data_IF_562384459428
#
_entry.id   IF_562384459428
#
_cell.length_a   1.000
_cell.length_b   1.000
_cell.length_c   1.000
_cell.angle_alpha   90.00
_cell.angle_beta   90.00
_cell.angle_gamma   90.00
#
_symmetry.space_group_name_H-M   'P 1'
#
loop_
_entity.id
_entity.type
_entity.pdbx_description
1 polymer ?
#
# COMPACT_ATOMS: atom_id res chain seq x y z
N UNK A 1 28.21 -0.88 51.75
CA UNK A 1 26.91 -0.69 51.00
C UNK A 1 26.57 0.46 50.57
N UNK A 2 26.45 0.98 49.44
CA UNK A 2 26.01 1.97 48.87
C UNK A 2 25.53 1.74 47.45
N UNK A 3 24.47 1.93 47.12
CA UNK A 3 23.82 1.72 45.93
C UNK A 3 24.01 2.78 44.60
N UNK A 4 24.04 2.74 43.54
CA UNK A 4 23.28 3.19 42.44
C UNK A 4 24.55 4.03 41.46
N UNK A 5 24.08 4.07 39.83
CA UNK A 5 22.93 3.60 39.31
C UNK A 5 23.32 3.79 38.14
N UNK A 6 22.56 2.24 37.64
CA UNK A 6 22.83 1.74 35.96
C UNK A 6 22.38 3.20 34.77
N UNK A 7 22.56 4.01 33.98
CA UNK A 7 22.08 4.44 32.90
C UNK A 7 22.26 3.72 31.75
N UNK A 8 20.87 2.88 31.43
CA UNK A 8 21.53 2.28 30.43
C UNK A 8 20.13 2.73 29.36
N UNK A 9 20.63 4.09 28.48
CA UNK A 9 19.36 5.00 27.48
C UNK A 9 19.50 3.83 26.21
N UNK A 10 18.09 2.82 26.37
CA UNK A 10 17.80 2.98 25.67
C UNK A 10 16.56 3.58 24.80
N UNK A 11 17.22 4.56 23.65
CA UNK A 11 16.13 5.31 22.26
C UNK A 11 15.48 4.07 21.80
N UNK A 12 14.53 3.57 22.46
CA UNK A 12 13.59 2.95 21.20
C UNK A 12 12.92 3.65 19.99
N UNK A 13 13.80 4.20 19.28
CA UNK A 13 13.40 4.31 18.11
C UNK A 13 11.74 3.64 17.48
N UNK A 14 10.42 4.19 17.77
CA UNK A 14 9.50 3.53 16.68
C UNK A 14 9.66 3.81 15.48
N UNK A 15 10.66 3.19 14.61
CA UNK A 15 9.69 3.13 12.96
C UNK A 15 9.07 2.01 13.14
N UNK A 16 7.88 2.97 12.80
CA UNK A 16 6.66 2.34 12.26
C UNK A 16 6.96 1.86 11.12
N UNK A 17 7.63 0.41 10.85
CA UNK A 17 7.90 0.14 9.57
C UNK A 17 6.30 -0.12 8.82
N UNK A 18 5.66 0.56 8.00
CA UNK A 18 4.58 0.46 7.23
C UNK A 18 5.74 -0.68 6.41
N UNK A 19 4.70 -1.87 6.56
CA UNK A 19 5.22 -3.55 6.60
C UNK A 19 4.62 -3.19 4.81
N UNK A 20 4.41 -3.03 3.92
CA UNK A 20 4.07 -3.00 2.56
C UNK A 20 3.98 -4.70 2.99
N UNK A 21 2.89 -5.31 2.69
CA UNK A 21 2.69 -7.16 2.33
C UNK A 21 3.50 -7.48 0.85
N UNK A 22 4.19 -8.18 0.89
CA UNK A 22 5.05 -8.96 0.06
C UNK A 22 4.46 -10.22 -0.04
N UNK A 23 4.14 -10.73 -1.31
CA UNK A 23 3.87 -11.93 -1.80
C UNK A 23 5.45 -12.22 -2.73
N UNK A 24 5.49 -13.30 -2.80
CA UNK A 24 6.59 -13.96 -3.65
C UNK A 24 6.46 -15.37 -4.26
N UNK A 25 6.52 -15.50 -5.44
CA UNK A 25 6.06 -16.30 -6.80
C UNK A 25 7.20 -17.07 -7.53
N UNK A 26 7.39 -17.99 -8.32
CA UNK A 26 8.04 -18.17 -9.01
C UNK A 26 6.98 -18.08 -10.65
N UNK A 27 7.93 -17.21 -11.00
CA UNK A 27 7.72 -16.71 -12.46
C UNK A 27 7.57 -17.55 -13.69
N UNK A 28 7.70 -17.63 -14.66
CA UNK A 28 7.52 -18.64 -16.03
C UNK A 28 8.32 -18.45 -16.64
N UNK A 29 9.63 -17.68 -16.00
CA UNK A 29 11.17 -17.51 -16.31
C UNK A 29 11.88 -18.62 -15.42
N UNK A 30 11.34 -19.18 -14.33
CA UNK A 30 12.18 -19.80 -13.02
C UNK A 30 12.67 -18.79 -12.41
N UNK A 31 12.66 -17.61 -12.44
CA UNK A 31 12.81 -16.18 -11.74
C UNK A 31 12.11 -16.09 -10.82
N UNK A 32 12.19 -15.99 -9.52
CA UNK A 32 11.57 -15.34 -8.08
C UNK A 32 10.85 -13.86 -8.50
N UNK A 33 9.78 -13.49 -8.85
CA UNK A 33 8.70 -12.64 -8.76
C UNK A 33 8.15 -11.81 -7.12
N UNK A 34 8.69 -10.56 -6.95
CA UNK A 34 7.84 -10.13 -5.78
C UNK A 34 6.43 -9.13 -6.08
N UNK A 35 5.56 -9.58 -5.06
CA UNK A 35 4.67 -8.31 -5.29
C UNK A 35 4.15 -7.82 -4.19
N UNK A 36 4.59 -6.57 -4.15
CA UNK A 36 4.39 -5.54 -2.82
C UNK A 36 3.01 -4.93 -3.02
N UNK A 37 2.41 -4.85 -1.61
CA UNK A 37 1.20 -4.40 -1.97
C UNK A 37 1.25 -3.30 -0.89
N UNK A 38 1.27 -1.13 -1.06
CA UNK A 38 1.60 -0.64 -0.19
C UNK A 38 0.45 0.60 0.01
N UNK A 39 0.16 1.38 0.95
CA UNK A 39 -0.62 2.43 1.16
C UNK A 39 -0.40 4.06 1.52
N UNK A 40 -0.54 4.98 1.06
CA UNK A 40 -0.51 6.07 1.43
C UNK A 40 0.25 6.65 0.06
N UNK A 41 1.27 5.77 -0.29
CA UNK A 41 2.12 6.58 -1.32
C UNK A 41 2.78 5.45 -2.31
N UNK A 42 3.37 5.90 -3.81
CA UNK A 42 3.81 4.36 -3.89
C UNK A 42 4.76 4.40 -4.08
N UNK A 43 5.68 5.48 -3.26
CA UNK A 43 7.31 5.78 -3.16
C UNK A 43 7.53 4.56 -1.84
N UNK A 44 6.82 4.05 -0.47
CA UNK A 44 6.74 2.87 -0.33
C UNK A 44 6.80 1.78 -1.02
N UNK A 45 6.52 1.68 -2.24
CA UNK A 45 6.71 -0.03 -2.67
C UNK A 45 8.31 0.04 -3.38
N UNK A 46 8.46 1.24 -3.66
CA UNK A 46 10.03 1.28 -4.03
C UNK A 46 11.44 1.10 -2.93
N UNK A 47 10.85 1.48 -1.76
CA UNK A 47 11.46 1.63 -0.55
C UNK A 47 11.69 0.11 -0.36
N UNK A 48 10.52 -0.53 -0.09
CA UNK A 48 10.26 -2.65 0.01
C UNK A 48 10.85 -3.23 -1.31
N UNK A 49 10.24 -2.97 -2.40
CA UNK A 49 11.61 -3.28 -3.45
C UNK A 49 13.26 -2.99 -3.14
N UNK A 50 13.78 -2.41 -2.86
CA UNK A 50 14.95 -2.12 -2.36
C UNK A 50 15.41 -2.79 -1.37
N UNK A 51 14.67 -3.01 0.02
CA UNK A 51 14.99 -3.56 0.88
C UNK A 51 15.01 -5.05 0.81
N UNK A 52 13.82 -5.25 -0.06
CA UNK A 52 13.66 -6.81 -1.12
C UNK A 52 15.23 -7.37 -1.78
N UNK A 53 15.52 -6.71 -2.68
CA UNK A 53 16.48 -7.00 -3.31
C UNK A 53 17.96 -6.73 -3.43
N UNK A 54 18.05 -5.60 -1.99
CA UNK A 54 19.40 -5.34 -1.57
C UNK A 54 20.08 -4.90 -2.70
N UNK A 55 19.53 -4.10 -4.13
CA UNK A 55 20.55 -3.97 -5.25
C UNK A 55 19.33 -3.49 -6.46
N UNK A 56 19.69 -3.67 -7.26
CA UNK A 56 18.94 -3.35 -8.70
C UNK A 56 17.61 -4.06 -8.48
N UNK A 57 16.21 -3.46 -9.52
CA UNK A 57 15.83 -4.52 -9.87
C UNK A 57 15.04 -4.22 -11.12
N UNK A 58 14.01 -4.81 -11.36
CA UNK A 58 13.01 -4.43 -12.87
C UNK A 58 11.90 -4.64 -11.92
N UNK A 59 11.08 -3.82 -12.88
CA UNK A 59 9.58 -3.95 -12.73
C UNK A 59 9.31 -4.13 -13.44
N UNK A 60 8.04 -5.06 -13.28
CA UNK A 60 7.54 -6.24 -14.23
C UNK A 60 5.59 -6.00 -14.43
N UNK A 61 5.04 -4.91 -13.25
CA UNK A 61 3.75 -4.57 -13.13
C UNK A 61 3.98 -3.55 -12.46
N UNK A 62 2.71 -2.57 -12.84
CA UNK A 62 2.56 -1.34 -11.19
C UNK A 62 0.98 -1.00 -11.32
N UNK A 63 0.08 -1.08 -10.37
CA UNK A 63 -1.10 -0.22 -10.29
C UNK A 63 -1.45 0.27 -9.17
N UNK A 64 -2.36 1.09 -9.47
CA UNK A 64 -3.01 1.41 -7.89
C UNK A 64 -4.62 1.23 -8.20
N UNK A 65 -5.42 0.98 -7.12
CA UNK A 65 -6.75 0.91 -7.13
C UNK A 65 -7.46 1.42 -6.04
N UNK A 66 -8.26 1.94 -5.45
CA UNK A 66 -9.35 1.96 -4.41
C UNK A 66 -9.90 0.83 -3.97
N UNK A 67 -9.93 0.73 -3.04
CA UNK A 67 -10.00 -0.19 -1.98
C UNK A 67 -10.01 -0.20 -0.24
N UNK A 68 -10.96 -0.98 -0.02
CA UNK A 68 -11.16 -1.08 1.69
C UNK A 68 -9.73 -0.99 2.17
N UNK A 69 -9.72 -0.68 4.00
CA UNK A 69 -9.18 -0.56 4.38
C UNK A 69 -8.54 -2.14 5.40
N UNK A 70 -9.44 -3.15 5.13
CA UNK A 70 -9.36 -4.62 5.57
C UNK A 70 -9.45 -5.44 3.84
N UNK A 71 -10.17 -5.09 3.26
CA UNK A 71 -10.20 -5.95 1.95
C UNK A 71 -10.19 -5.12 0.61
N UNK A 72 -9.26 -5.63 -0.23
CA UNK A 72 -9.54 -4.94 -1.32
C UNK A 72 -11.24 -5.24 -2.97
N UNK A 73 -11.64 -6.07 -2.16
CA UNK A 73 -13.10 -6.27 -2.93
C UNK A 73 -13.93 -4.86 -2.98
N UNK A 74 -13.93 -4.10 -2.31
CA UNK A 74 -14.89 -3.15 -2.36
C UNK A 74 -14.08 -1.70 -2.77
N UNK A 75 -14.44 -0.64 -3.96
CA UNK A 75 -13.82 0.77 -3.44
C UNK A 75 -13.93 1.00 -2.20
N UNK A 76 -12.65 1.65 -1.50
CA UNK A 76 -13.11 2.57 -0.40
C UNK A 76 -12.09 3.42 -0.58
N UNK A 77 -11.96 4.22 0.57
CA UNK A 77 -11.19 5.80 0.76
C UNK A 77 -9.37 5.56 0.58
N UNK A 78 -9.29 4.58 0.71
CA UNK A 78 -7.73 3.88 0.93
C UNK A 78 -7.24 3.75 -0.89
N UNK A 79 -6.17 4.23 -1.42
CA UNK A 79 -5.58 3.70 -2.68
C UNK A 79 -4.85 3.16 -1.88
N UNK A 80 -4.66 1.99 -2.90
CA UNK A 80 -3.59 0.65 -2.47
C UNK A 80 -2.96 0.54 -4.11
N UNK A 81 -1.59 0.96 -3.87
CA UNK A 81 -0.41 0.52 -4.55
C UNK A 81 0.16 -0.69 -4.84
N UNK A 82 0.09 -0.97 -5.64
CA UNK A 82 0.76 -2.49 -6.40
C UNK A 82 1.81 -2.67 -7.11
N UNK A 83 2.85 -3.01 -6.67
CA UNK A 83 4.50 -3.37 -7.34
C UNK A 83 4.75 -4.82 -7.78
N UNK A 84 4.74 -5.40 -8.77
CA UNK A 84 5.34 -6.49 -9.17
C UNK A 84 6.85 -6.46 -9.79
N UNK A 85 7.81 -6.81 -8.65
CA UNK A 85 8.84 -6.77 -9.61
C UNK A 85 10.33 -7.95 -9.17
N UNK A 86 11.27 -7.87 -9.82
CA UNK A 86 12.23 -8.84 -9.72
C UNK A 86 13.86 -8.94 -10.23
N UNK A 87 14.15 -9.01 -8.71
CA UNK A 87 15.84 -8.28 -8.20
C UNK A 87 16.43 -8.97 -9.37
N UNK A 88 17.50 -7.91 -10.20
CA UNK A 88 18.41 -7.94 -10.78
C UNK A 88 18.80 -7.00 -11.59
N UNK A 89 19.57 -6.90 -12.49
CA UNK A 89 19.53 -5.92 -13.44
C UNK A 89 17.76 -5.03 -13.91
N UNK A 90 18.22 -3.68 -13.19
CA UNK A 90 17.01 -2.90 -13.76
C UNK A 90 16.76 -2.79 -15.61
N UNK A 91 15.94 -2.83 -15.40
CA UNK A 91 15.20 -2.16 -17.71
C UNK A 91 15.48 -0.68 -17.35
N UNK A 92 15.46 0.16 -17.11
CA UNK A 92 15.41 1.78 -16.44
C UNK A 92 13.92 1.89 -16.56
N UNK A 93 13.18 0.94 -16.33
CA UNK A 93 11.04 1.95 -16.56
C UNK A 93 10.62 2.06 -14.96
N UNK A 94 10.27 3.37 -15.05
CA UNK A 94 10.35 3.74 -13.78
C UNK A 94 8.38 3.51 -13.93
N UNK A 95 8.02 2.99 -12.88
CA UNK A 95 6.36 2.50 -12.41
C UNK A 95 5.71 3.60 -12.47
N UNK A 96 4.76 3.56 -13.31
CA UNK A 96 3.26 5.08 -13.48
C UNK A 96 2.45 4.41 -12.22
N UNK A 97 2.35 3.49 -11.96
CA UNK A 97 0.96 3.40 -11.09
C UNK A 97 -0.36 3.78 -11.88
N UNK A 98 -0.38 3.41 -12.91
CA UNK A 98 -2.14 3.75 -13.27
C UNK A 98 -3.18 3.03 -12.42
N UNK A 99 -3.96 3.80 -12.35
CA UNK A 99 -5.22 3.46 -11.74
C UNK A 99 -6.17 2.16 -12.35
N UNK A 100 -6.25 1.40 -11.86
CA UNK A 100 -7.02 0.08 -11.91
C UNK A 100 -8.32 -0.33 -11.48
N UNK A 101 -9.15 -0.36 -11.94
CA UNK A 101 -10.60 -1.05 -11.09
C UNK A 101 -11.71 0.24 -11.44
N UNK A 102 -12.81 0.48 -10.05
CA UNK A 102 -13.47 1.52 -10.00
C UNK A 102 -13.01 2.38 -9.38
N UNK A 103 -13.67 3.86 -9.03
CA UNK A 103 -13.00 4.83 -7.75
C UNK A 103 -13.86 4.89 -7.33
N UNK A 104 -13.50 5.07 -5.94
CA UNK A 104 -14.39 5.39 -4.84
C UNK A 104 -15.07 6.52 -4.83
N UNK A 105 -16.28 6.44 -5.04
CA UNK A 105 -17.61 7.77 -4.77
C UNK A 105 -17.79 7.73 -3.38
N UNK A 106 -17.52 8.63 -2.96
CA UNK A 106 -17.81 8.98 -1.24
C UNK A 106 -19.31 9.08 -1.30
N UNK A 107 -19.82 8.43 0.03
CA UNK A 107 -21.39 8.82 0.19
C UNK A 107 -21.70 10.15 0.05
N UNK A 108 -23.03 10.98 -0.44
CA UNK A 108 -23.05 12.18 -0.22
C UNK A 108 -24.59 12.47 0.97
N UNK A 109 -24.16 13.74 1.33
CA UNK A 109 -25.84 13.23 2.54
C UNK A 109 -26.41 14.34 1.34
N UNK A 110 -27.94 13.80 1.07
CA UNK A 110 -28.92 15.03 0.38
C UNK A 110 -30.10 14.46 1.20
N UNK A 111 -30.89 15.76 1.08
CA UNK A 111 -31.84 16.02 1.41
C UNK A 111 -33.06 15.03 0.50
N UNK A 112 -33.91 14.25 1.24
CA UNK A 112 -34.53 13.34 0.05
C UNK A 112 -35.52 13.78 0.84
N UNK A 113 -37.25 13.80 0.27
CA UNK A 113 -38.74 13.84 0.67
C UNK A 113 -38.97 11.88 0.76
N UNK A 114 -39.19 11.71 2.18
CA UNK A 114 -39.79 10.86 2.25
C UNK A 114 -41.12 10.61 3.03
N UNK A 115 -42.09 10.46 2.24
CA UNK A 115 -43.43 10.62 2.48
C UNK A 115 -43.89 11.57 2.71
N UNK A 116 -43.15 12.87 2.43
CA UNK A 116 -43.47 14.21 2.83
C UNK A 116 -43.10 15.10 3.89
N UNK A 117 -42.10 14.09 4.67
CA UNK A 117 -40.89 14.92 5.44
C UNK A 117 -39.61 15.12 4.74
N UNK A 118 -38.84 16.23 5.29
CA UNK A 118 -37.03 15.71 4.75
C UNK A 118 -36.62 14.68 5.68
N UNK A 119 -35.83 14.54 4.80
CA UNK A 119 -34.62 13.02 5.65
C UNK A 119 -33.43 13.20 4.57
N UNK A 120 -32.43 12.98 5.73
CA UNK A 120 -31.17 12.71 5.19
C UNK A 120 -30.89 11.66 4.82
N UNK A 121 -30.96 11.26 3.05
CA UNK A 121 -30.80 9.94 2.61
C UNK A 121 -29.18 10.05 2.46
N UNK A 122 -28.44 9.12 2.14
CA UNK A 122 -27.40 8.54 1.59
C UNK A 122 -27.16 8.43 -0.27
N UNK A 123 -26.56 9.58 -0.65
CA UNK A 123 -26.63 8.59 -2.97
C UNK A 123 -24.93 8.34 -2.62
N UNK A 124 -24.68 7.26 -3.82
CA UNK A 124 -23.48 7.12 -4.30
C UNK A 124 -23.30 7.01 -5.75
#
# INVERSE_FOLDING_TARGET
>A
MRKALVLIGISIGVAACNTGKTESVIGPTGTQVHTTKCSQSSTQCFAVANATCRGPYSVVDSYSKAGGLLADIAPGPVTWYYMTYQCGPSNGVFPQFPQRGRDYTPPSITQCNRSGNSASCITY
#
